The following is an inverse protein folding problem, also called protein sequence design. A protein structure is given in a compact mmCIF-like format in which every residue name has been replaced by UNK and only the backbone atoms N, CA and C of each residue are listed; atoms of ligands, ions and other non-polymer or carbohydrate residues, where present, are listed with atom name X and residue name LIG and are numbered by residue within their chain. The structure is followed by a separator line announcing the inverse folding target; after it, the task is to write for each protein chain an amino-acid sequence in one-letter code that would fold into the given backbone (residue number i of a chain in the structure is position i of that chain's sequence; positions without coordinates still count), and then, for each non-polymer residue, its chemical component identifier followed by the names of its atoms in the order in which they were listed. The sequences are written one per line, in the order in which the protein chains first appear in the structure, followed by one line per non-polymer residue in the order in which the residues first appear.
data_IF_054629463213
#
_entry.id   IF_054629463213
#
_cell.length_a   1.000
_cell.length_b   1.000
_cell.length_c   1.000
_cell.angle_alpha   90.00
_cell.angle_beta   90.00
_cell.angle_gamma   90.00
#
_symmetry.space_group_name_H-M   'P 1'
#
loop_
_entity.id
_entity.type
_entity.pdbx_description
1 polymer ?
#
# COMPACT_ATOMS: atom_id res chain seq x y z
N UNK A 1 -21.37 -18.11 -35.83
CA UNK A 1 -21.43 -16.94 -34.81
C UNK A 1 -21.98 -17.25 -32.91
N UNK A 2 -20.56 -17.62 -32.84
CA UNK A 2 -20.84 -17.88 -31.39
C UNK A 2 -20.92 -16.66 -30.48
N UNK A 3 -21.49 -16.63 -29.51
CA UNK A 3 -22.11 -15.93 -28.56
C UNK A 3 -21.22 -15.38 -27.50
N UNK A 4 -20.83 -14.05 -27.64
CA UNK A 4 -20.14 -13.59 -26.44
C UNK A 4 -20.95 -13.29 -25.41
N UNK A 5 -20.29 -14.24 -24.71
CA UNK A 5 -20.75 -13.70 -22.92
C UNK A 5 -19.98 -12.41 -22.27
N UNK A 6 -20.80 -11.90 -22.27
CA UNK A 6 -19.78 -10.33 -21.51
C UNK A 6 -20.29 -10.97 -20.43
N UNK A 7 -20.02 -11.64 -19.57
CA UNK A 7 -19.46 -11.39 -17.66
C UNK A 7 -19.51 -9.94 -17.50
N UNK A 8 -20.78 -9.62 -17.18
CA UNK A 8 -20.08 -8.03 -16.45
C UNK A 8 -19.62 -8.70 -15.24
N UNK A 9 -18.49 -8.44 -14.44
CA UNK A 9 -18.11 -8.87 -13.45
C UNK A 9 -18.75 -7.38 -12.74
N UNK A 10 -20.05 -7.56 -11.51
CA UNK A 10 -19.95 -6.91 -10.86
C UNK A 10 -18.57 -6.20 -10.20
N UNK A 11 -18.27 -5.30 -10.71
CA UNK A 11 -17.01 -4.29 -9.72
C UNK A 11 -17.79 -4.05 -8.41
N UNK A 12 -17.13 -4.44 -7.46
CA UNK A 12 -17.08 -3.46 -6.48
C UNK A 12 -17.29 -2.04 -6.73
N UNK A 13 -18.52 -1.40 -5.93
CA UNK A 13 -18.79 -0.13 -6.32
C UNK A 13 -17.77 1.11 -6.09
N UNK A 14 -17.01 1.47 -6.41
CA UNK A 14 -15.80 2.37 -6.59
C UNK A 14 -16.51 3.72 -5.51
N UNK A 15 -16.03 3.59 -4.18
CA UNK A 15 -16.35 4.78 -3.30
C UNK A 15 -16.88 5.99 -4.04
N UNK A 16 -17.07 7.03 -3.51
CA UNK A 16 -17.64 8.97 -3.63
C UNK A 16 -16.25 9.28 -4.16
N UNK A 17 -16.00 10.09 -5.25
CA UNK A 17 -14.52 10.73 -5.08
C UNK A 17 -13.82 9.70 -5.86
N UNK A 18 -14.28 8.86 -6.46
CA UNK A 18 -13.22 7.36 -7.21
C UNK A 18 -14.11 6.98 -8.14
N UNK A 19 -13.44 6.66 -9.27
CA UNK A 19 -14.02 6.18 -10.45
C UNK A 19 -13.31 4.58 -10.55
N UNK A 20 -13.91 3.84 -11.47
CA UNK A 20 -13.24 2.50 -12.01
C UNK A 20 -12.84 2.73 -13.68
N UNK A 21 -11.35 2.01 -13.97
CA UNK A 21 -10.92 2.36 -14.89
C UNK A 21 -10.48 0.91 -15.26
N UNK A 22 -11.59 -0.05 -15.87
CA UNK A 22 -11.14 -1.18 -15.95
C UNK A 22 -9.64 -1.95 -16.72
N UNK A 23 -9.58 -1.08 -17.93
CA UNK A 23 -8.57 -1.34 -18.75
C UNK A 23 -7.32 -0.90 -18.05
N UNK A 24 -7.09 0.50 -17.12
CA UNK A 24 -5.96 0.62 -16.77
C UNK A 24 -5.36 -0.37 -15.42
N UNK A 25 -6.64 -0.87 -14.80
CA UNK A 25 -7.06 -1.48 -13.72
C UNK A 25 -5.84 -2.86 -13.92
N UNK A 26 -6.78 -3.32 -15.30
CA UNK A 26 -5.91 -4.93 -15.71
C UNK A 26 -4.61 -4.59 -16.23
N UNK A 27 -3.94 -3.26 -16.70
CA UNK A 27 -2.76 -3.23 -17.09
C UNK A 27 -1.79 -3.12 -15.70
N UNK A 28 -2.07 -2.04 -14.96
CA UNK A 28 -1.62 -2.60 -13.22
C UNK A 28 -1.71 -3.40 -13.17
N UNK A 29 -2.40 -4.38 -13.12
CA UNK A 29 -2.33 -6.21 -12.17
C UNK A 29 -1.31 -6.89 -13.04
N UNK A 30 -1.36 -7.36 -14.31
CA UNK A 30 -0.90 -7.48 -15.30
C UNK A 30 1.03 -7.38 -14.87
N UNK A 31 1.37 -5.68 -14.80
CA UNK A 31 2.27 -5.38 -14.30
C UNK A 31 3.02 -5.30 -13.28
N UNK A 32 2.39 -5.70 -12.41
CA UNK A 32 2.69 -5.93 -10.75
C UNK A 32 3.07 -7.55 -10.20
N UNK A 33 2.36 -8.42 -11.23
CA UNK A 33 1.95 -9.76 -11.23
C UNK A 33 0.92 -10.43 -10.08
N UNK A 34 -0.11 -9.37 -9.52
CA UNK A 34 -0.92 -9.47 -8.23
C UNK A 34 -1.71 -10.14 -8.65
N UNK A 35 -2.47 -10.57 -7.78
CA UNK A 35 -4.10 -11.54 -7.63
C UNK A 35 -5.02 -10.06 -8.25
N UNK A 36 -5.94 -10.58 -8.99
CA UNK A 36 -7.30 -9.93 -9.14
C UNK A 36 -7.56 -9.28 -8.11
N UNK A 37 -8.20 -7.78 -7.94
CA UNK A 37 -8.43 -7.20 -6.81
C UNK A 37 -9.33 -6.28 -7.49
N UNK A 38 -10.41 -5.31 -6.84
CA UNK A 38 -11.12 -4.01 -7.46
C UNK A 38 -9.67 -2.67 -7.37
N UNK A 39 -9.92 -2.00 -8.69
CA UNK A 39 -9.24 -0.88 -8.24
C UNK A 39 -9.54 0.05 -8.93
N UNK A 40 -10.06 1.24 -8.19
CA UNK A 40 -10.99 2.85 -8.32
C UNK A 40 -9.41 3.64 -8.44
N UNK A 41 -9.70 4.71 -8.85
CA UNK A 41 -8.92 5.83 -9.05
C UNK A 41 -9.80 7.41 -9.23
N UNK A 42 -8.68 7.99 -7.97
CA UNK A 42 -9.34 9.08 -7.67
C UNK A 42 -7.74 10.02 -7.25
N UNK A 43 -8.05 10.87 -6.83
CA UNK A 43 -7.28 12.54 -7.05
C UNK A 43 -7.10 12.44 -5.28
N UNK A 44 -5.83 12.08 -5.20
CA UNK A 44 -5.71 11.75 -3.32
C UNK A 44 -3.78 11.51 -3.56
N UNK A 45 -3.61 12.22 -2.21
CA UNK A 45 -2.18 12.19 -1.48
C UNK A 45 -1.78 10.94 -1.46
N UNK A 46 -2.68 9.91 -1.06
CA UNK A 46 -2.35 8.29 -1.07
C UNK A 46 -3.11 7.48 -0.90
N UNK A 47 -2.88 6.48 -2.35
CA UNK A 47 -3.13 5.47 -1.93
C UNK A 47 -3.61 4.79 -1.31
N UNK A 48 -4.60 4.13 -1.06
CA UNK A 48 -4.43 2.70 0.56
C UNK A 48 -5.72 1.22 -0.06
N UNK A 49 -5.47 0.22 0.12
CA UNK A 49 -6.50 -0.28 0.14
C UNK A 49 -7.90 -0.16 1.52
N UNK A 50 -8.95 -0.76 1.04
CA UNK A 50 -10.09 -0.51 1.87
C UNK A 50 -10.34 -1.76 2.80
N UNK A 51 -10.92 -1.88 3.83
CA UNK A 51 -11.26 -3.14 4.71
C UNK A 51 -12.18 -3.88 3.56
N UNK A 52 -12.86 -4.00 2.83
CA UNK A 52 -13.53 -4.59 1.91
C UNK A 52 -12.41 -4.95 0.89
N UNK A 53 -11.00 -4.72 0.59
CA UNK A 53 -9.70 -5.22 -0.43
C UNK A 53 -9.68 -4.66 -1.21
N UNK A 54 -10.54 -3.45 -1.51
CA UNK A 54 -10.84 -2.36 -3.19
C UNK A 54 -9.41 -1.80 -2.83
N UNK A 55 -8.48 -1.69 -3.62
CA UNK A 55 -7.24 -0.53 -3.82
C UNK A 55 -8.07 0.69 -4.58
N UNK A 56 -7.47 1.52 -3.74
CA UNK A 56 -8.22 2.92 -4.19
C UNK A 56 -6.78 4.04 -4.44
N UNK A 57 -6.16 3.80 -5.73
CA UNK A 57 -5.19 4.47 -6.12
C UNK A 57 -4.89 6.21 -6.45
N UNK A 58 -4.23 6.79 -6.21
CA UNK A 58 -3.94 8.06 -6.65
C UNK A 58 -4.06 7.86 -8.30
N UNK A 59 -5.13 8.63 -8.75
CA UNK A 59 -4.95 8.73 -10.02
C UNK A 59 -4.45 9.53 -10.87
N UNK A 60 -3.19 10.12 -10.58
CA UNK A 60 -1.62 10.71 -10.91
C UNK A 60 -0.88 10.02 -11.26
N UNK A 61 -0.62 8.60 -10.25
CA UNK A 61 0.53 8.47 -10.43
C UNK A 61 0.75 7.14 -12.10
N UNK A 62 1.86 7.06 -12.83
CA UNK A 62 1.93 6.10 -14.05
C UNK A 62 1.89 4.73 -13.38
N UNK A 63 1.14 4.02 -14.57
CA UNK A 63 1.05 2.41 -14.03
C UNK A 63 2.21 1.78 -13.83
N UNK A 64 3.49 2.15 -13.74
CA UNK A 64 4.85 1.26 -13.28
C UNK A 64 4.97 2.11 -11.47
N UNK A 65 4.60 2.58 -11.31
CA UNK A 65 4.48 3.40 -10.26
C UNK A 65 3.18 2.85 -9.07
N UNK A 66 1.86 3.14 -10.08
CA UNK A 66 1.49 2.45 -9.16
C UNK A 66 0.86 0.92 -9.12
N UNK A 67 1.66 -0.28 -10.30
CA UNK A 67 1.49 -1.43 -9.97
C UNK A 67 3.02 -1.53 -8.95
N UNK A 68 3.56 -1.14 -8.59
CA UNK A 68 4.58 -1.42 -7.57
C UNK A 68 3.84 -0.90 -6.17
N UNK A 69 3.21 0.03 -6.15
CA UNK A 69 2.36 0.50 -4.87
C UNK A 69 1.12 -0.60 -4.56
N UNK A 70 0.77 -0.74 -5.73
CA UNK A 70 -0.53 -2.55 -5.68
C UNK A 70 0.60 -3.46 -4.76
N UNK A 71 1.65 -4.09 -5.06
CA UNK A 71 2.19 -4.70 -3.95
C UNK A 71 2.82 -4.50 -2.50
N UNK A 72 2.94 -2.90 -2.19
CA UNK A 72 2.88 -2.84 -1.01
C UNK A 72 1.06 -2.76 -0.33
N UNK A 73 0.23 -2.51 -1.11
CA UNK A 73 -1.07 -2.17 -0.56
C UNK A 73 -1.41 -3.67 -0.10
N UNK A 74 -1.38 -4.51 -1.34
CA UNK A 74 -1.80 -5.79 -0.57
C UNK A 74 -1.06 -6.98 0.01
N UNK A 75 -0.08 -6.55 0.65
CA UNK A 75 1.02 -6.69 1.68
C UNK A 75 0.23 -6.45 2.57
N UNK A 76 -0.56 -5.91 3.19
CA UNK A 76 -1.80 -5.10 4.20
C UNK A 76 -3.45 -6.03 4.12
N UNK A 77 -3.00 -6.68 3.29
CA UNK A 77 -4.46 -7.50 3.14
C UNK A 77 -4.58 -8.40 4.35
N UNK A 78 -3.59 -9.22 5.59
CA UNK A 78 -3.25 -9.49 6.04
C UNK A 78 -3.69 -9.23 7.55
N UNK A 79 -4.23 -9.92 8.91
CA UNK A 79 -4.00 -8.83 10.26
C UNK A 79 -2.84 -8.23 10.56
N UNK A 80 -3.77 -6.72 10.83
CA UNK A 80 -2.55 -6.19 11.56
C UNK A 80 -2.03 -7.04 13.24
N UNK A 81 -0.85 -6.70 13.44
CA UNK A 81 -0.03 -6.95 15.03
C UNK A 81 -1.52 -6.79 15.75
N UNK A 82 -2.06 -7.76 17.11
CA UNK A 82 -2.93 -7.12 18.05
C UNK A 82 -2.54 -6.03 19.06
N UNK A 83 -2.71 -5.02 19.50
CA UNK A 83 -2.46 -3.98 20.52
C UNK A 83 -1.90 -4.94 21.65
N UNK A 84 -0.55 -4.20 22.32
CA UNK A 84 -0.35 -4.56 23.77
C UNK A 84 1.51 -4.97 23.24
N UNK A 85 2.46 -5.17 24.10
CA UNK A 85 3.92 -5.23 23.86
C UNK A 85 4.31 -5.90 22.79
N UNK A 86 5.08 -5.36 22.26
CA UNK A 86 5.82 -5.49 20.59
C UNK A 86 4.73 -5.32 19.82
N UNK A 87 3.55 -4.74 19.43
CA UNK A 87 2.81 -4.66 18.68
C UNK A 87 3.45 -2.84 17.67
N UNK A 88 3.83 -2.06 18.42
CA UNK A 88 4.97 -1.50 17.95
C UNK A 88 5.77 -1.81 16.51
N UNK A 89 6.71 -2.69 17.28
CA UNK A 89 7.98 -3.18 16.53
C UNK A 89 7.55 -4.26 15.59
N UNK A 90 6.24 -5.31 15.87
CA UNK A 90 5.97 -5.87 14.74
C UNK A 90 5.04 -5.28 13.79
N UNK A 91 4.29 -4.31 14.21
CA UNK A 91 3.83 -3.09 12.77
C UNK A 91 4.82 -2.71 12.34
N UNK A 92 6.03 -2.02 12.46
CA UNK A 92 6.93 -1.38 11.84
C UNK A 92 8.03 -2.71 10.99
N UNK A 93 8.09 -3.63 11.53
CA UNK A 93 8.68 -4.65 10.52
C UNK A 93 7.38 -4.97 9.56
N UNK A 94 6.41 -5.03 9.72
CA UNK A 94 5.20 -5.79 9.06
C UNK A 94 5.33 -4.51 7.74
N UNK A 95 5.10 -3.08 8.01
CA UNK A 95 5.76 -1.99 7.36
C UNK A 95 6.69 -1.97 6.47
N UNK A 96 7.78 -1.80 6.96
CA UNK A 96 9.25 -1.99 6.73
C UNK A 96 9.23 -3.47 5.04
N UNK A 97 8.59 -4.34 5.53
CA UNK A 97 8.18 -5.81 4.32
C UNK A 97 7.77 -5.28 3.59
N UNK A 98 6.31 -4.60 3.55
CA UNK A 98 5.34 -4.07 2.69
C UNK A 98 6.50 -2.78 1.79
N UNK A 99 6.99 -2.19 2.22
CA UNK A 99 7.90 -1.13 1.52
C UNK A 99 8.96 -2.12 0.75
N UNK A 100 9.30 -3.09 1.14
CA UNK A 100 10.59 -3.99 0.27
C UNK A 100 9.78 -4.57 -0.94
N UNK A 101 8.90 -4.78 -0.56
CA UNK A 101 7.97 -5.21 -1.57
C UNK A 101 8.02 -3.93 -2.86
N UNK A 102 7.44 -2.73 -2.46
CA UNK A 102 7.47 -1.84 -2.89
C UNK A 102 8.92 -1.32 -4.23
N UNK A 103 9.67 -1.28 -3.23
CA UNK A 103 11.25 -0.96 -4.05
C UNK A 103 11.81 -2.05 -4.74
N UNK A 104 11.88 -2.93 -4.58
CA UNK A 104 12.26 -3.93 -4.99
C UNK A 104 11.18 -4.02 -6.62
N UNK A 105 9.93 -4.03 -6.68
CA UNK A 105 9.30 -3.90 -8.03
C UNK A 105 9.64 -2.38 -9.09
N UNK A 106 9.77 -1.60 -8.01
CA UNK A 106 10.26 -0.31 -8.91
C UNK A 106 11.41 -0.08 -9.47
N UNK A 107 12.18 -1.04 -8.79
CA UNK A 107 13.35 -1.84 -9.17
C UNK A 107 13.46 -2.23 -10.40
N UNK A 108 12.39 -3.64 -10.44
CA UNK A 108 12.57 -4.43 -11.58
C UNK A 108 11.63 -3.77 -12.83
N UNK A 109 11.26 -3.04 -12.81
CA UNK A 109 10.01 -1.51 -13.53
C UNK A 109 11.69 -0.41 -13.70
N UNK A 110 12.57 -0.93 -13.54
CA UNK A 110 13.25 0.29 -13.91
C UNK A 110 13.18 2.03 -13.35
N UNK A 111 12.86 2.03 -12.47
CA UNK A 111 12.02 3.38 -12.16
C UNK A 111 13.27 3.82 -10.94
N UNK A 112 12.94 5.38 -11.22
CA UNK A 112 14.46 6.09 -10.31
C UNK A 112 14.38 5.56 -8.56
N UNK A 113 15.56 6.11 -8.26
CA UNK A 113 15.70 5.46 -7.08
C UNK A 113 15.35 6.75 -5.83
N UNK A 114 14.58 7.85 -6.26
CA UNK A 114 14.28 8.89 -5.76
C UNK A 114 13.28 9.43 -4.92
N UNK A 115 12.31 8.30 -5.26
CA UNK A 115 10.71 8.95 -4.39
C UNK A 115 11.14 8.47 -2.81
N UNK A 116 11.70 7.84 -2.25
CA UNK A 116 10.89 7.68 -0.74
C UNK A 116 12.88 8.09 -0.27
N UNK A 117 13.08 8.27 1.14
CA UNK A 117 14.50 8.67 1.50
C UNK A 117 15.24 7.80 1.50
N UNK A 118 14.76 6.66 2.01
CA UNK A 118 15.87 5.24 2.04
C UNK A 118 15.74 4.76 0.76
N UNK A 119 14.61 4.69 -0.47
CA UNK A 119 15.39 4.09 -1.66
C UNK A 119 16.62 3.60 -2.39
N UNK A 120 17.35 4.50 -2.42
CA UNK A 120 18.56 4.39 -3.13
C UNK A 120 19.84 3.50 -2.05
N UNK A 121 19.53 3.76 -0.62
CA UNK A 121 19.78 2.86 0.36
C UNK A 121 19.71 1.47 0.18
N UNK A 122 17.90 0.93 -0.13
CA UNK A 122 17.70 -0.11 0.13
C UNK A 122 17.84 -1.03 -1.05
N UNK A 123 17.97 -0.15 -2.40
CA UNK A 123 18.26 -0.45 -3.68
C UNK A 123 20.08 -1.33 -4.00
N UNK A 124 20.82 -0.74 -2.77
CA UNK A 124 22.20 -1.14 -2.62
C UNK A 124 22.54 -2.56 -1.44
N UNK A 125 21.63 -2.42 -0.72
CA UNK A 125 22.08 -3.01 -0.15
C UNK A 125 21.18 -4.29 0.50
N UNK A 126 19.31 -4.58 -0.18
CA UNK A 126 18.05 -5.17 -0.02
C UNK A 126 18.07 -5.20 1.86
N UNK A 127 18.28 -4.16 2.66
CA UNK A 127 18.18 -4.09 3.89
C UNK A 127 17.20 -3.67 4.58
N UNK A 128 15.61 -4.58 4.63
CA UNK A 128 14.68 -4.34 4.95
C UNK A 128 14.91 -3.36 6.90
N UNK A 129 15.61 -4.00 7.25
CA UNK A 129 16.11 -3.24 8.72
C UNK A 129 16.48 -1.50 8.40
N UNK A 130 17.29 -1.39 7.75
CA UNK A 130 17.35 0.48 7.19
C UNK A 130 15.73 0.83 7.60
N UNK A 131 14.64 0.50 6.48
CA UNK A 131 13.63 1.13 6.39
C UNK A 131 12.67 1.01 7.80
N UNK A 132 12.95 0.09 8.22
CA UNK A 132 12.15 -0.29 10.07
C UNK A 132 13.09 0.60 11.05
N UNK A 133 14.09 1.27 10.83
CA UNK A 133 14.94 1.99 11.22
C UNK A 133 14.62 3.46 10.95
N UNK A 134 14.11 3.70 9.79
CA UNK A 134 14.53 5.06 9.14
C UNK A 134 12.52 5.22 9.61
N UNK A 135 11.39 3.96 9.55
CA UNK A 135 9.88 4.62 9.89
C UNK A 135 10.06 4.83 11.13
N UNK A 136 11.27 3.94 12.61
CA UNK A 136 10.95 4.65 13.85
C UNK A 136 11.77 6.01 14.24
N UNK A 137 12.66 6.77 13.35
CA UNK A 137 13.12 7.82 13.38
C UNK A 137 12.21 8.52 13.16
N UNK A 138 11.65 8.37 12.09
CA UNK A 138 10.48 9.51 11.34
C UNK A 138 9.08 9.21 11.25
N UNK A 139 8.49 8.84 12.64
CA UNK A 139 7.21 8.66 13.20
C UNK A 139 5.93 9.70 12.42
N UNK A 140 6.35 11.14 12.10
CA UNK A 140 5.41 11.93 11.76
C UNK A 140 5.75 12.03 9.96
N UNK A 141 6.55 11.04 9.60
CA UNK A 141 6.76 11.06 8.07
C UNK A 141 7.49 11.66 7.17
N UNK A 142 8.22 11.65 6.46
CA UNK A 142 8.94 12.78 5.81
C UNK A 142 9.24 12.22 3.90
N UNK A 143 9.69 13.13 3.28
CA UNK A 143 9.66 12.65 1.78
C UNK A 143 8.75 11.47 1.21
N UNK A 144 7.69 12.04 1.34
CA UNK A 144 6.91 11.16 0.08
C UNK A 144 6.04 10.03 1.32
N UNK A 145 6.71 10.08 2.58
CA UNK A 145 6.27 8.72 3.19
C UNK A 145 5.38 9.25 4.23
N UNK A 146 4.42 8.63 4.71
CA UNK A 146 3.54 9.08 5.77
C UNK A 146 3.74 9.40 7.10
N UNK A 147 3.24 9.28 8.02
CA UNK A 147 3.17 9.36 9.08
C UNK A 147 2.38 7.95 9.94
N UNK A 148 3.17 7.39 9.12
CA UNK A 148 2.90 5.61 9.31
C UNK A 148 3.67 5.61 11.04
N UNK A 149 4.95 5.50 11.53
CA UNK A 149 4.73 5.81 12.81
C UNK A 149 4.35 5.74 13.93
N UNK A 150 3.74 7.21 13.58
CA UNK A 150 2.66 8.24 14.52
C UNK A 150 1.13 7.35 14.15
N UNK A 151 0.66 6.76 13.50
CA UNK A 151 -0.60 5.64 13.34
C UNK A 151 -0.20 4.62 13.85
N UNK A 152 0.81 3.92 13.70
CA UNK A 152 1.60 2.67 14.61
C UNK A 152 1.24 2.74 16.11
N UNK A 153 2.03 4.05 16.66
CA UNK A 153 1.47 4.18 18.07
C UNK A 153 0.29 4.37 18.58
N UNK A 154 -0.37 5.16 17.95
CA UNK A 154 -1.83 5.25 17.98
C UNK A 154 -2.39 3.78 18.22
N UNK A 155 -2.23 3.37 17.41
CA UNK A 155 -3.41 1.78 17.15
C UNK A 155 -2.55 0.88 18.40
N UNK A 156 -1.58 0.75 18.59
CA UNK A 156 -0.70 -0.05 19.74
C UNK A 156 -1.05 0.44 20.93
N UNK A 157 -1.15 1.83 21.09
CA UNK A 157 -1.27 2.61 22.36
C UNK A 157 -2.40 2.02 23.32
N UNK A 158 -2.31 2.26 24.57
CA UNK A 158 -3.77 1.77 25.75
C UNK A 158 -4.84 2.06 24.98
N UNK A 159 -5.62 0.76 24.51
CA UNK A 159 -7.23 1.75 24.38
C UNK A 159 -7.64 1.81 25.28
N UNK A 160 -8.01 2.95 25.26
CA UNK A 160 -9.04 3.98 26.46
C UNK A 160 -10.47 3.00 26.41
N UNK A 161 -10.60 1.91 26.91
CA UNK A 161 -12.20 0.76 27.14
C UNK A 161 -12.89 2.51 27.26
N UNK A 162 -13.90 2.79 26.04
CA UNK A 162 -14.93 3.56 26.22
C UNK A 162 -15.73 2.97 27.37
N UNK A 163 -15.84 3.13 28.39
CA UNK A 163 -16.87 2.96 29.29
C UNK A 163 -18.54 3.21 28.61
N UNK A 164 -18.83 2.76 28.20
CA UNK A 164 -20.36 2.64 27.52
C UNK A 164 -20.70 2.75 28.84
N UNK A 165 -21.61 4.01 29.55
CA UNK A 165 -22.32 4.40 30.66
C UNK A 165 -23.43 3.08 30.77
#
# INVERSE_FOLDING_TARGET
MSLLLLIAACSGRCPDGTSPDDARAAAILDLSGAPDAPICFGARDHSVITADGVLLLDASMDDPSAAARVLHLLAHRGPAPPPGPGCVEASLTQEAEAWALELRARARMGLPADRYPFELSFRQSDDIGLIARWLREHPDGAGHVDAVGAGIARRCGPQTTGSRR
#
